data_IF_194574584587
#
_entry.id   IF_194574584587
#
_cell.length_a   1.000
_cell.length_b   1.000
_cell.length_c   1.000
_cell.angle_alpha   90.00
_cell.angle_beta   90.00
_cell.angle_gamma   90.00
#
_symmetry.space_group_name_H-M   'P 1'
#
loop_
_entity.id
_entity.type
_entity.pdbx_description
1 polymer ?
#
# COMPACT_ATOMS: atom_id res chain seq x y z
N UNK A 1 53.16 23.61 24.58
CA UNK A 1 54.36 22.48 24.49
C UNK A 1 53.76 21.02 24.46
N UNK A 2 54.07 20.53 23.87
CA UNK A 2 53.70 18.50 23.96
C UNK A 2 52.12 18.27 23.83
N UNK A 3 51.78 17.14 23.25
CA UNK A 3 52.60 16.60 22.16
C UNK A 3 51.83 16.02 21.49
N UNK A 4 51.64 15.81 20.15
CA UNK A 4 50.64 14.56 19.14
C UNK A 4 51.37 13.28 19.12
N UNK A 5 50.45 12.12 19.37
CA UNK A 5 50.91 10.96 19.19
C UNK A 5 49.76 10.80 18.26
N UNK A 6 50.29 10.33 16.66
CA UNK A 6 49.00 9.60 15.71
C UNK A 6 49.47 8.56 16.09
N UNK A 7 49.32 7.24 15.86
CA UNK A 7 48.64 6.00 15.39
C UNK A 7 48.38 5.70 14.29
N UNK A 8 49.04 4.88 13.12
CA UNK A 8 48.57 4.47 11.58
C UNK A 8 48.45 3.06 11.97
N UNK A 9 47.96 2.39 11.17
CA UNK A 9 48.35 0.95 10.17
C UNK A 9 47.32 -0.02 10.94
N UNK A 10 46.71 -0.75 10.09
CA UNK A 10 46.50 -1.55 8.68
C UNK A 10 45.34 -2.10 8.37
N UNK A 11 44.73 -1.69 6.93
CA UNK A 11 43.69 -2.14 6.40
C UNK A 11 43.95 -4.31 5.97
N UNK A 12 42.80 -4.98 6.09
CA UNK A 12 43.14 -6.14 5.50
C UNK A 12 41.32 -6.46 5.07
N UNK A 13 41.35 -6.65 3.11
CA UNK A 13 40.09 -6.77 2.77
C UNK A 13 39.62 -8.34 2.42
N UNK A 14 38.56 -8.80 2.38
CA UNK A 14 37.82 -10.09 2.10
C UNK A 14 38.40 -11.04 1.32
N UNK A 15 37.87 -12.03 1.45
CA UNK A 15 37.72 -13.62 0.52
C UNK A 15 36.04 -13.86 0.59
N UNK A 16 35.75 -14.06 -0.51
CA UNK A 16 34.63 -14.11 -1.10
C UNK A 16 35.15 -15.95 -1.71
N UNK A 17 34.31 -17.05 -1.32
CA UNK A 17 34.25 -18.10 -1.85
C UNK A 17 32.67 -18.40 -2.40
N UNK A 18 32.78 -18.56 -3.67
CA UNK A 18 31.54 -18.48 -4.63
C UNK A 18 31.88 -19.91 -5.41
N UNK A 19 30.95 -20.99 -5.34
CA UNK A 19 30.99 -21.69 -6.09
C UNK A 19 29.72 -22.73 -5.96
N UNK A 20 28.54 -22.46 -6.77
CA UNK A 20 27.29 -23.33 -6.43
C UNK A 20 26.18 -23.35 -7.83
N UNK A 21 27.01 -23.95 -8.85
CA UNK A 21 26.39 -24.09 -10.39
C UNK A 21 25.30 -25.14 -10.12
N UNK A 22 24.04 -24.71 -10.40
CA UNK A 22 23.10 -25.68 -10.38
C UNK A 22 22.05 -25.31 -11.59
N UNK A 23 22.38 -24.99 -12.62
CA UNK A 23 21.96 -24.92 -13.96
C UNK A 23 20.77 -26.02 -14.18
N UNK A 24 19.43 -25.95 -13.74
CA UNK A 24 18.17 -26.58 -14.65
C UNK A 24 18.15 -25.92 -14.93
N UNK A 25 17.74 -25.96 -16.52
CA UNK A 25 16.60 -25.60 -17.48
C UNK A 25 15.42 -25.99 -17.71
N UNK A 26 14.87 -24.92 -17.32
CA UNK A 26 13.58 -25.46 -17.47
C UNK A 26 12.60 -24.49 -18.70
N UNK A 27 12.23 -25.29 -19.84
CA UNK A 27 11.20 -24.70 -21.01
C UNK A 27 10.10 -24.40 -20.28
N UNK A 28 10.07 -22.77 -21.15
CA UNK A 28 7.89 -22.72 -21.03
C UNK A 28 8.48 -22.90 -22.71
N UNK A 29 6.79 -23.85 -22.81
CA UNK A 29 6.02 -24.13 -24.42
C UNK A 29 5.30 -22.67 -24.53
N UNK A 30 5.17 -21.85 -25.67
CA UNK A 30 4.37 -21.03 -25.55
C UNK A 30 3.17 -21.99 -26.14
N UNK A 31 1.56 -21.08 -25.87
CA UNK A 31 0.35 -21.77 -25.89
C UNK A 31 0.06 -20.53 -27.43
N UNK A 32 0.08 -21.56 -28.83
CA UNK A 32 -0.91 -20.79 -29.79
C UNK A 32 -1.80 -20.00 -29.73
N UNK A 33 -1.67 -18.73 -30.34
CA UNK A 33 -3.17 -17.48 -30.19
C UNK A 33 -3.21 -18.04 -31.71
N UNK A 34 -4.65 -18.39 -31.83
CA UNK A 34 -5.09 -18.19 -33.50
C UNK A 34 -6.08 -16.70 -32.80
N UNK A 35 -5.70 -15.76 -33.57
CA UNK A 35 -6.79 -14.68 -33.63
C UNK A 35 -7.51 -14.66 -34.52
N UNK A 36 -8.41 -14.63 -34.51
CA UNK A 36 -10.11 -14.65 -34.79
C UNK A 36 -10.21 -13.20 -35.44
N UNK A 37 -10.33 -12.70 -36.79
CA UNK A 37 -10.55 -11.38 -36.94
C UNK A 37 -12.30 -11.73 -36.94
N UNK A 38 -13.23 -10.77 -36.57
CA UNK A 38 -14.60 -10.24 -37.65
C UNK A 38 -14.93 -8.93 -37.06
N UNK A 39 -15.41 -8.16 -38.51
CA UNK A 39 -15.82 -7.17 -38.78
C UNK A 39 -17.13 -6.95 -38.46
N UNK A 40 -17.64 -5.35 -37.58
CA UNK A 40 -19.20 -5.00 -38.47
C UNK A 40 -19.79 -3.64 -37.43
N UNK A 41 -18.52 -2.54 -38.27
CA UNK A 41 -20.15 -1.56 -39.17
C UNK A 41 -21.17 -0.91 -38.20
N UNK A 42 -21.25 -0.27 -37.55
CA UNK A 42 -22.38 0.25 -37.04
C UNK A 42 -22.31 2.05 -36.86
N UNK A 43 -21.97 2.52 -37.72
CA UNK A 43 -22.52 4.06 -37.93
C UNK A 43 -23.90 4.63 -37.72
N UNK A 44 -24.18 5.22 -36.57
CA UNK A 44 -25.68 5.92 -36.16
C UNK A 44 -25.46 7.31 -36.13
N UNK A 45 -25.38 8.42 -36.54
CA UNK A 45 -25.34 9.92 -36.74
C UNK A 45 -27.08 9.91 -36.37
N UNK A 46 -27.52 10.33 -35.33
CA UNK A 46 -28.48 11.07 -35.02
C UNK A 46 -28.40 12.48 -34.07
N UNK A 47 -28.60 13.40 -34.64
CA UNK A 47 -28.61 15.17 -34.05
C UNK A 47 -29.65 15.43 -34.04
N UNK A 48 -29.90 15.91 -33.39
CA UNK A 48 -31.31 16.58 -32.95
C UNK A 48 -31.00 17.91 -31.34
N UNK A 49 -31.24 19.18 -31.49
CA UNK A 49 -31.04 20.33 -31.34
C UNK A 49 -32.34 20.91 -30.70
N UNK A 50 -32.06 21.86 -29.81
CA UNK A 50 -32.86 22.90 -29.29
C UNK A 50 -33.94 22.75 -28.12
N UNK A 51 -33.27 23.36 -26.86
CA UNK A 51 -33.55 24.75 -26.31
C UNK A 51 -34.29 24.45 -25.25
N UNK A 52 -34.23 25.10 -24.26
CA UNK A 52 -34.67 26.14 -23.22
C UNK A 52 -34.74 25.94 -21.65
N UNK A 53 -34.77 27.07 -20.98
CA UNK A 53 -34.26 27.61 -19.49
C UNK A 53 -35.05 27.05 -18.32
N UNK A 54 -34.54 27.36 -17.52
CA UNK A 54 -34.98 27.32 -16.41
C UNK A 54 -35.19 26.74 -15.30
N UNK A 55 -34.46 27.25 -13.72
CA UNK A 55 -35.10 27.03 -12.66
C UNK A 55 -35.29 25.65 -12.34
N UNK A 56 -34.72 24.77 -11.24
CA UNK A 56 -34.61 24.70 -10.13
C UNK A 56 -33.42 23.82 -9.35
N UNK A 57 -33.01 24.54 -8.22
CA UNK A 57 -32.25 24.59 -7.37
C UNK A 57 -32.71 23.37 -6.65
N UNK A 58 -32.96 21.74 -6.93
CA UNK A 58 -33.48 20.36 -6.14
C UNK A 58 -31.63 20.65 -5.48
N UNK A 59 -31.71 21.21 -4.46
CA UNK A 59 -30.25 20.25 -4.01
C UNK A 59 -30.65 18.96 -3.47
N UNK A 60 -30.00 18.27 -4.39
CA UNK A 60 -29.34 16.90 -4.28
C UNK A 60 -29.31 16.60 -3.00
N UNK A 61 -29.99 16.77 -1.64
CA UNK A 61 -29.34 16.45 -0.88
C UNK A 61 -29.39 14.74 -1.03
N UNK A 62 -27.80 14.52 -1.20
CA UNK A 62 -27.07 13.25 -0.86
C UNK A 62 -27.81 12.63 0.23
N UNK A 63 -28.65 12.57 1.08
CA UNK A 63 -28.49 11.30 1.94
C UNK A 63 -28.27 10.30 1.42
N UNK A 64 -27.18 9.54 1.11
CA UNK A 64 -26.13 8.79 0.64
C UNK A 64 -26.91 8.29 2.50
N UNK A 65 -27.61 7.49 3.00
CA UNK A 65 -27.34 6.54 3.94
C UNK A 65 -26.02 5.86 4.14
N UNK A 66 -25.13 6.25 4.61
CA UNK A 66 -24.01 5.46 4.34
C UNK A 66 -23.99 4.04 4.44
N UNK A 67 -23.95 3.69 3.52
CA UNK A 67 -24.35 2.18 3.68
C UNK A 67 -22.76 1.58 4.14
N UNK A 68 -23.43 0.87 5.65
CA UNK A 68 -22.42 0.94 6.36
C UNK A 68 -21.26 0.35 5.85
N UNK A 69 -20.32 0.55 5.85
CA UNK A 69 -19.04 -0.75 4.92
C UNK A 69 -19.05 -1.63 6.14
N UNK A 70 -18.68 -2.45 5.77
CA UNK A 70 -18.43 -3.60 6.84
C UNK A 70 -17.23 -3.60 7.56
N UNK A 71 -16.55 -2.88 7.41
CA UNK A 71 -15.39 -2.43 7.17
C UNK A 71 -15.05 -0.92 8.64
N UNK A 72 -16.08 -0.33 8.23
CA UNK A 72 -16.18 0.80 9.27
C UNK A 72 -16.23 0.40 10.99
N UNK A 73 -14.93 0.37 11.60
CA UNK A 73 -14.84 0.82 12.62
C UNK A 73 -14.45 -0.78 13.35
N UNK A 74 -13.74 -1.09 11.98
CA UNK A 74 -13.25 -2.34 12.46
C UNK A 74 -11.87 -2.84 13.01
N UNK A 75 -11.10 -3.29 13.53
CA UNK A 75 -9.85 -3.89 14.05
C UNK A 75 -9.41 -4.95 12.26
N UNK A 76 -8.01 -4.56 12.29
CA UNK A 76 -7.49 -5.33 11.04
C UNK A 76 -6.06 -5.74 11.36
N UNK A 77 -5.44 -6.61 11.33
CA UNK A 77 -3.91 -7.25 11.36
C UNK A 77 -3.63 -7.06 9.68
N UNK A 78 -2.40 -5.93 9.54
CA UNK A 78 -2.21 -5.82 8.02
C UNK A 78 -0.92 -6.11 7.60
N UNK A 79 -0.45 -7.43 7.12
CA UNK A 79 0.76 -7.97 6.68
C UNK A 79 1.28 -7.33 5.58
N UNK A 80 2.69 -6.31 5.51
CA UNK A 80 2.71 -5.88 4.58
C UNK A 80 4.18 -6.97 3.72
N UNK A 81 4.04 -7.26 2.74
CA UNK A 81 5.64 -7.73 1.78
C UNK A 81 6.18 -7.11 0.89
N UNK A 82 6.53 -6.11 1.75
CA UNK A 82 7.65 -5.44 0.43
C UNK A 82 9.08 -5.67 0.18
N UNK A 83 8.73 -5.99 -1.01
CA UNK A 83 10.45 -7.24 -1.29
C UNK A 83 11.05 -7.80 -0.49
N UNK A 84 11.95 -7.82 0.10
CA UNK A 84 12.74 -8.59 0.84
C UNK A 84 12.20 -8.88 2.42
N UNK A 85 11.16 -7.91 2.63
CA UNK A 85 11.27 -7.69 4.08
C UNK A 85 9.28 -7.96 4.16
N UNK A 86 9.33 -8.24 5.35
CA UNK A 86 7.98 -8.15 5.89
C UNK A 86 7.63 -7.75 7.21
N UNK A 87 6.02 -7.20 7.21
CA UNK A 87 6.07 -6.33 8.57
C UNK A 87 4.56 -6.26 8.40
N UNK A 88 4.27 -6.64 9.64
CA UNK A 88 2.58 -6.35 10.83
C UNK A 88 2.53 -5.52 11.12
N UNK A 89 1.37 -5.20 10.66
CA UNK A 89 0.53 -3.69 11.80
C UNK A 89 -0.34 -3.66 11.85
N UNK A 90 -1.13 -3.15 13.35
CA UNK A 90 -2.29 -3.24 13.78
C UNK A 90 -3.15 -1.53 12.75
N UNK A 91 -4.00 -2.19 12.37
CA UNK A 91 -4.87 -0.93 11.65
C UNK A 91 -6.66 -0.80 12.34
N UNK A 92 -6.72 0.55 12.13
CA UNK A 92 -8.47 0.66 12.52
C UNK A 92 -8.60 1.50 11.95
N UNK A 93 -9.72 0.66 10.61
CA UNK A 93 -10.41 1.69 10.31
C UNK A 93 -11.74 2.43 10.25
N UNK A 94 -11.48 3.27 10.49
CA UNK A 94 -12.45 4.47 11.17
C UNK A 94 -13.93 4.72 10.15
N UNK A 95 -14.57 4.99 10.94
CA UNK A 95 -15.87 4.92 10.50
C UNK A 95 -16.68 6.42 9.80
N UNK A 96 -15.50 7.21 9.87
CA UNK A 96 -15.40 8.65 9.10
C UNK A 96 -13.99 8.34 7.78
N UNK A 97 -13.72 7.26 7.65
CA UNK A 97 -12.99 6.62 6.06
C UNK A 97 -11.45 7.27 6.84
N UNK A 98 -11.21 7.70 7.85
CA UNK A 98 -10.31 7.79 8.14
C UNK A 98 -9.00 5.94 8.45
N UNK A 99 -7.91 6.06 8.77
CA UNK A 99 -7.14 5.27 9.09
C UNK A 99 -6.00 5.36 10.34
N UNK A 100 -6.83 4.64 11.13
CA UNK A 100 -5.41 4.56 12.65
C UNK A 100 -4.55 3.36 12.63
N UNK A 101 -2.98 3.43 12.82
CA UNK A 101 -1.93 2.76 13.07
C UNK A 101 -1.88 2.52 14.91
N UNK A 102 -2.03 1.44 14.66
CA UNK A 102 -1.23 0.80 16.08
C UNK A 102 -0.12 0.29 16.23
N UNK A 103 0.21 -0.78 16.90
CA UNK A 103 1.98 -1.37 17.06
C UNK A 103 1.92 -1.89 15.96
N UNK A 104 3.38 -2.19 15.34
CA UNK A 104 3.74 -2.83 14.08
C UNK A 104 5.40 -3.38 14.65
N UNK A 105 5.71 -4.39 13.94
CA UNK A 105 7.17 -5.03 14.06
C UNK A 105 7.91 -4.76 12.56
N UNK A 106 7.56 -3.39 12.13
CA UNK A 106 8.31 -3.11 10.81
C UNK A 106 9.14 -1.94 11.53
N UNK A 107 9.80 -1.17 10.37
CA UNK A 107 10.44 0.22 10.48
C UNK A 107 9.80 1.22 12.09
N UNK A 108 10.21 1.71 12.98
CA UNK A 108 9.67 2.47 13.83
C UNK A 108 8.97 4.04 12.88
N UNK A 109 7.87 4.57 12.27
CA UNK A 109 7.61 6.20 12.03
C UNK A 109 7.25 6.89 13.43
N UNK A 110 7.58 7.77 12.85
CA UNK A 110 7.38 9.09 14.28
C UNK A 110 5.70 9.72 13.59
N UNK A 111 5.09 9.44 12.92
CA UNK A 111 3.79 9.81 12.58
C UNK A 111 2.98 9.12 11.36
N UNK A 112 2.04 8.86 11.12
CA UNK A 112 1.39 8.17 10.56
C UNK A 112 -0.24 8.76 10.08
N UNK A 113 -0.33 9.13 8.88
CA UNK A 113 -1.89 9.69 8.28
C UNK A 113 -2.90 8.54 7.00
N UNK A 114 -3.98 7.86 6.98
CA UNK A 114 -4.43 7.55 5.97
C UNK A 114 -5.77 7.71 5.72
N UNK A 115 -5.90 7.49 4.69
CA UNK A 115 -7.92 6.95 4.59
C UNK A 115 -8.48 5.93 3.36
N UNK A 116 -9.22 5.37 3.88
CA UNK A 116 -9.51 4.20 3.05
C UNK A 116 -11.39 4.12 2.58
N UNK A 117 -11.39 3.59 1.50
CA UNK A 117 -12.64 3.72 0.84
C UNK A 117 -12.52 2.10 0.09
N UNK A 118 -13.65 1.45 0.45
CA UNK A 118 -14.95 0.61 -0.34
C UNK A 118 -15.58 0.84 -1.39
N UNK A 119 -15.22 1.26 -2.55
CA UNK A 119 -15.37 1.25 -3.92
C UNK A 119 -16.74 0.41 -4.57
N UNK A 120 -16.35 -0.90 -4.16
CA UNK A 120 -17.21 -1.93 -4.33
C UNK A 120 -17.52 -3.12 -3.23
N UNK A 121 -18.26 -4.32 -3.08
CA UNK A 121 -18.45 -5.52 -2.34
C UNK A 121 -17.02 -5.97 -2.41
N UNK A 122 -16.51 -5.97 -3.52
CA UNK A 122 -15.50 -6.76 -3.90
C UNK A 122 -13.99 -5.56 -3.81
N UNK A 123 -14.05 -4.41 -4.08
CA UNK A 123 -12.90 -3.79 -4.45
C UNK A 123 -12.46 -2.97 -3.38
N UNK A 124 -11.38 -2.73 -2.58
CA UNK A 124 -11.21 -1.97 -1.24
C UNK A 124 -9.61 -1.08 -1.97
N UNK A 125 -9.74 0.29 -1.51
CA UNK A 125 -8.21 0.85 -1.88
C UNK A 125 -8.28 1.21 -0.09
N UNK A 126 -6.86 1.56 0.21
CA UNK A 126 -6.32 2.19 1.21
C UNK A 126 -5.04 2.93 1.35
N UNK A 127 -5.36 4.19 1.22
CA UNK A 127 -4.10 5.10 1.14
C UNK A 127 -3.14 5.29 2.82
N UNK A 128 -1.65 5.02 3.06
CA UNK A 128 -1.28 5.02 4.00
C UNK A 128 0.29 6.10 3.89
N UNK A 129 0.47 6.87 4.36
CA UNK A 129 1.15 7.87 4.43
C UNK A 129 1.90 7.68 6.21
N UNK A 130 3.36 7.23 6.01
CA UNK A 130 4.06 7.51 7.31
C UNK A 130 5.14 8.27 7.44
N UNK A 131 5.23 9.03 8.34
CA UNK A 131 6.63 9.89 8.26
C UNK A 131 7.68 8.77 9.72
N UNK A 132 9.15 9.14 8.48
CA UNK A 132 9.88 7.91 9.62
C UNK A 132 11.21 9.56 9.56
N UNK A 133 12.27 9.17 10.86
CA UNK A 133 13.42 10.02 10.76
C UNK A 133 14.67 9.27 10.42
N UNK A 134 15.01 9.63 9.83
CA UNK A 134 16.61 9.19 9.73
C UNK A 134 17.54 10.04 10.06
N UNK A 135 19.14 9.30 10.02
CA UNK A 135 20.39 9.88 10.09
C UNK A 135 20.63 10.10 11.34
N UNK A 136 21.80 10.90 11.89
CA UNK A 136 22.24 11.01 12.88
C UNK A 136 23.06 12.55 13.04
N UNK A 137 22.88 12.80 14.05
CA UNK A 137 23.05 14.33 14.55
C UNK A 137 24.85 14.73 14.00
N UNK A 138 25.04 15.41 13.32
CA UNK A 138 26.26 15.53 12.56
C UNK A 138 27.07 15.19 12.74
N UNK A 139 28.25 15.07 13.22
CA UNK A 139 29.46 14.93 14.14
C UNK A 139 30.18 15.33 13.11
N UNK A 140 30.74 14.97 11.26
CA UNK A 140 31.68 15.11 10.69
C UNK A 140 31.11 15.61 9.62
N UNK A 141 32.26 16.08 8.85
CA UNK A 141 31.71 16.75 7.54
C UNK A 141 31.27 16.09 6.45
N UNK A 142 30.94 15.08 6.58
CA UNK A 142 30.32 14.07 5.54
C UNK A 142 29.23 13.28 6.12
N UNK A 143 28.59 13.86 7.53
CA UNK A 143 27.21 13.04 8.09
C UNK A 143 26.26 14.14 6.92
N UNK A 144 25.56 13.37 6.70
CA UNK A 144 23.85 14.23 6.20
C UNK A 144 23.22 14.29 7.09
N UNK A 145 23.50 14.36 8.51
CA UNK A 145 22.81 14.97 9.28
C UNK A 145 21.29 14.20 9.61
N UNK A 146 20.60 14.51 10.19
CA UNK A 146 18.99 14.14 10.86
C UNK A 146 18.27 14.23 9.56
N UNK A 147 17.18 13.85 9.03
CA UNK A 147 16.43 14.25 7.94
C UNK A 147 15.16 13.32 8.39
N UNK A 148 14.08 13.89 7.61
CA UNK A 148 12.85 13.13 8.01
C UNK A 148 12.21 13.01 6.29
N UNK A 149 11.49 12.09 6.00
CA UNK A 149 10.98 11.45 4.96
C UNK A 149 9.96 10.70 5.07
N UNK A 150 8.50 11.09 4.08
CA UNK A 150 7.33 10.43 4.39
C UNK A 150 7.20 9.38 3.21
N UNK A 151 6.41 8.24 3.60
CA UNK A 151 6.49 7.23 2.18
C UNK A 151 4.87 6.86 2.41
N UNK A 152 4.15 6.91 1.06
CA UNK A 152 3.11 6.82 0.69
C UNK A 152 3.02 5.99 0.07
N UNK A 153 2.55 4.85 0.19
CA UNK A 153 1.84 3.61 -0.19
C UNK A 153 0.13 3.34 -0.59
N UNK A 154 -0.41 3.09 -1.60
CA UNK A 154 -1.57 2.80 -2.24
C UNK A 154 -1.90 1.01 -2.27
N UNK A 155 -2.46 0.58 -1.11
CA UNK A 155 -2.88 -1.08 -1.03
C UNK A 155 -4.27 -0.95 -1.64
N UNK A 156 -4.38 -1.66 -2.83
CA UNK A 156 -5.49 -2.07 -3.63
C UNK A 156 -5.42 -3.49 -3.57
N UNK A 157 -6.81 -3.69 -3.28
CA UNK A 157 -7.23 -5.19 -2.86
C UNK A 157 -8.85 -5.73 -3.16
N UNK A 158 -9.00 -7.16 -3.03
CA UNK A 158 -10.23 -7.67 -3.38
C UNK A 158 -10.54 -8.01 -2.08
N UNK A 159 -11.77 -7.78 -1.37
CA UNK A 159 -12.02 -8.27 -0.58
C UNK A 159 -12.89 -10.04 -0.64
N UNK A 160 -12.63 -10.68 0.50
CA UNK A 160 -13.02 -12.13 0.42
C UNK A 160 -13.24 -12.70 1.97
N UNK A 161 -14.38 -13.51 1.79
CA UNK A 161 -14.81 -13.93 3.41
C UNK A 161 -14.15 -14.76 3.44
N UNK A 162 -12.98 -15.16 4.98
CA UNK A 162 -12.65 -16.67 5.40
C UNK A 162 -13.82 -17.22 5.83
N UNK A 163 -14.19 -18.34 6.13
CA UNK A 163 -15.16 -19.30 7.19
C UNK A 163 -16.13 -18.64 7.13
N UNK A 164 -16.47 -17.69 6.49
CA UNK A 164 -17.99 -16.78 6.02
C UNK A 164 -18.63 -16.00 7.07
N UNK A 165 -17.28 -15.36 8.21
CA UNK A 165 -17.53 -14.72 9.04
C UNK A 165 -16.54 -13.72 9.03
N UNK A 166 -15.13 -13.88 8.85
CA UNK A 166 -14.21 -13.13 8.70
C UNK A 166 -13.96 -12.84 8.02
N UNK A 167 -13.61 -11.13 7.27
CA UNK A 167 -13.57 -10.14 6.52
C UNK A 167 -11.83 -10.64 6.31
N UNK A 168 -11.27 -10.75 5.19
CA UNK A 168 -9.90 -10.83 4.27
C UNK A 168 -9.85 -9.62 3.33
N UNK A 169 -8.92 -9.01 3.19
CA UNK A 169 -8.22 -8.21 1.85
C UNK A 169 -7.13 -8.60 1.49
N UNK A 170 -6.83 -9.10 0.19
CA UNK A 170 -5.59 -9.49 -0.24
C UNK A 170 -5.63 -8.34 -1.46
N UNK A 171 -4.18 -8.30 -1.87
CA UNK A 171 -3.93 -7.41 -2.67
C UNK A 171 -2.28 -6.73 -3.05
N UNK A 172 -2.57 -5.71 -3.48
CA UNK A 172 -1.00 -5.31 -3.94
C UNK A 172 -0.81 -3.69 -3.24
N UNK A 173 0.55 -3.64 -2.96
CA UNK A 173 0.48 -2.42 -2.64
C UNK A 173 1.32 -1.92 -3.79
N UNK A 174 1.24 -0.37 -4.43
CA UNK A 174 1.42 0.79 -5.08
C UNK A 174 2.14 1.87 -4.44
N UNK A 175 3.15 2.25 -5.63
CA UNK A 175 3.69 3.34 -5.14
C UNK A 175 3.11 4.70 -6.49
N UNK A 176 2.37 5.75 -5.76
CA UNK A 176 1.65 6.55 -7.03
C UNK A 176 3.02 7.68 -7.34
N UNK A 177 3.91 7.64 -7.97
CA UNK A 177 4.74 8.73 -8.48
C UNK A 177 3.64 9.83 -9.75
N UNK A 178 4.26 11.21 -9.46
CA UNK A 178 3.54 11.88 -10.57
C UNK A 178 5.03 11.73 -11.52
N UNK A 179 5.78 11.25 -11.56
CA UNK A 179 7.06 11.26 -12.95
C UNK A 179 6.98 10.10 -13.66
N UNK A 180 6.94 9.23 -11.99
CA UNK A 180 7.23 7.72 -12.79
C UNK A 180 6.25 7.12 -13.29
N UNK A 181 5.21 6.96 -12.73
CA UNK A 181 3.58 6.29 -12.79
C UNK A 181 3.14 5.38 -11.46
N UNK A 182 2.21 5.11 -12.04
CA UNK A 182 1.77 3.57 -10.74
C UNK A 182 3.35 2.56 -10.86
N UNK A 183 4.02 2.59 -9.77
CA UNK A 183 5.17 1.12 -9.29
C UNK A 183 4.56 0.06 -8.65
N UNK A 184 4.08 -0.82 -8.69
CA UNK A 184 4.30 -2.14 -7.85
C UNK A 184 5.37 -2.43 -6.85
N UNK A 185 5.07 -2.31 -5.78
CA UNK A 185 6.19 -2.27 -4.59
C UNK A 185 6.19 -3.72 -3.63
N UNK A 186 4.87 -4.36 -3.56
CA UNK A 186 4.54 -5.35 -2.71
C UNK A 186 3.07 -6.34 -2.90
N UNK A 187 2.93 -6.98 -2.17
CA UNK A 187 1.62 -7.36 -1.91
C UNK A 187 1.23 -7.40 -0.66
N UNK A 188 -0.03 -7.41 -0.13
CA UNK A 188 -0.15 -7.37 1.34
C UNK A 188 -1.38 -8.09 1.61
N UNK A 189 -1.64 -8.42 3.24
CA UNK A 189 -2.94 -9.72 3.64
C UNK A 189 -3.34 -8.80 4.52
N UNK A 190 -4.67 -8.58 4.69
CA UNK A 190 -5.47 -7.81 6.10
C UNK A 190 -6.21 -8.75 6.69
N UNK A 191 -6.41 -8.43 7.58
CA UNK A 191 -7.02 -9.88 8.34
C UNK A 191 -8.13 -8.98 9.58
N UNK A 192 -9.35 -9.57 9.13
CA UNK A 192 -9.99 -9.14 10.55
C UNK A 192 -10.10 -9.24 11.85
N UNK A 193 -9.75 -8.72 13.07
CA UNK A 193 -9.31 -8.75 14.28
C UNK A 193 -10.08 -8.21 15.19
N UNK A 194 -11.05 -7.93 14.51
CA UNK A 194 -12.01 -6.81 15.64
C UNK A 194 -12.60 -8.23 16.60
N UNK A 195 -13.05 -9.51 16.29
CA UNK A 195 -13.52 -10.31 17.40
C UNK A 195 -12.69 -10.24 17.87
N UNK A 196 -11.53 -10.37 17.85
CA UNK A 196 -10.56 -11.33 18.86
C UNK A 196 -10.24 -10.52 20.07
N UNK A 197 -10.05 -9.14 19.05
CA UNK A 197 -9.39 -7.77 20.81
C UNK A 197 -10.77 -7.61 21.15
N UNK A 198 -12.15 -7.37 20.84
CA UNK A 198 -13.12 -7.43 21.83
C UNK A 198 -12.89 -8.77 22.56
N UNK A 199 -13.31 -9.83 22.48
CA UNK A 199 -13.02 -10.72 23.74
C UNK A 199 -11.59 -10.31 24.95
N UNK A 200 -10.60 -9.82 24.29
CA UNK A 200 -9.35 -9.41 25.13
C UNK A 200 -9.65 -8.48 26.25
N UNK A 201 -11.12 -7.79 25.46
CA UNK A 201 -11.29 -6.31 26.33
C UNK A 201 -10.43 -5.30 25.80
N UNK A 202 -9.62 -5.23 24.55
CA UNK A 202 -8.56 -4.60 24.09
C UNK A 202 -9.32 -3.17 23.34
N UNK A 203 -10.58 -3.15 23.33
CA UNK A 203 -11.14 -2.54 22.51
C UNK A 203 -11.98 -1.14 23.31
#
# INVERSE_FOLDING_TARGET
>A
MCRVVAAFVAAAAPLLSSCGDGVRAFTPQSPRRHARQSASLGRITTLLKAEDAGSDSAAFSSSSSMAHSPFAGRHFELEELEDAESSTTDVLLNADSSVTLGGSNGPVWTSSSGSWEQTSNVHFVMVLTRSYKGGREGRETTDMGEFQYDVTRTFRGEVAAVGGTVLAVNGDIVDVDEVFGDRRVGFFNMIDTTEEKDELGLL
#
